data_IF_012939771058
#
_entry.id   IF_012939771058
#
_cell.length_a   1.000
_cell.length_b   1.000
_cell.length_c   1.000
_cell.angle_alpha   90.00
_cell.angle_beta   90.00
_cell.angle_gamma   90.00
#
_symmetry.space_group_name_H-M   'P 1'
#
loop_
_entity.id
_entity.type
_entity.pdbx_description
1 polymer ?
#
# COMPACT_ATOMS: atom_id res chain seq x y z
N UNK A 1 -10.64 -13.78 25.07
CA UNK A 1 -11.55 -13.21 24.18
C UNK A 1 -11.32 -13.27 22.98
N UNK A 2 -12.47 -13.93 22.01
CA UNK A 2 -12.16 -14.38 20.76
C UNK A 2 -12.05 -12.97 20.12
N UNK A 3 -11.45 -12.24 19.32
CA UNK A 3 -11.05 -11.16 18.33
C UNK A 3 -11.89 -11.41 16.97
N UNK A 4 -13.16 -10.51 16.80
CA UNK A 4 -14.06 -10.80 15.76
C UNK A 4 -13.66 -10.54 14.07
N UNK A 5 -13.43 -11.19 13.29
CA UNK A 5 -12.90 -10.61 12.13
C UNK A 5 -13.11 -9.19 11.47
N UNK A 6 -14.26 -8.23 12.01
CA UNK A 6 -14.45 -6.91 12.46
C UNK A 6 -12.82 -6.58 12.72
N UNK A 7 -12.42 -6.87 14.30
CA UNK A 7 -11.15 -6.20 14.88
C UNK A 7 -9.86 -6.81 14.22
N UNK A 8 -10.09 -7.84 13.95
CA UNK A 8 -8.86 -8.15 12.86
C UNK A 8 -8.31 -6.78 11.93
N UNK A 9 -9.38 -6.73 10.92
CA UNK A 9 -9.33 -5.78 10.32
C UNK A 9 -8.68 -4.68 10.45
N UNK A 10 -9.64 -4.08 11.52
CA UNK A 10 -9.38 -2.52 12.07
C UNK A 10 -7.87 -2.76 12.51
N UNK A 11 -7.35 -3.66 13.34
CA UNK A 11 -5.63 -3.60 13.39
C UNK A 11 -4.82 -3.82 12.58
N UNK A 12 -5.52 -4.85 11.10
CA UNK A 12 -4.44 -4.52 9.92
C UNK A 12 -4.40 -3.66 9.42
N UNK A 13 -5.32 -2.86 9.05
CA UNK A 13 -5.60 -1.53 8.38
C UNK A 13 -4.82 0.01 9.49
N UNK A 14 -4.71 -0.35 10.87
CA UNK A 14 -4.07 0.32 11.89
C UNK A 14 -1.99 0.06 11.66
N UNK A 15 -1.82 -1.39 11.38
CA UNK A 15 -0.50 -1.17 11.49
C UNK A 15 -0.41 -1.26 9.78
N UNK A 16 -0.93 -1.25 8.97
CA UNK A 16 -0.70 -0.78 7.29
C UNK A 16 -0.36 0.96 7.33
N UNK A 17 -1.48 1.81 8.46
CA UNK A 17 -1.31 2.89 8.27
C UNK A 17 -0.12 3.46 8.95
N UNK A 18 0.58 2.40 9.89
CA UNK A 18 1.56 2.93 10.45
C UNK A 18 2.91 2.82 10.10
N UNK A 19 3.24 1.22 9.36
CA UNK A 19 4.22 1.18 8.37
C UNK A 19 4.10 1.96 7.61
N UNK A 20 3.11 2.90 6.85
CA UNK A 20 3.43 3.84 6.43
C UNK A 20 3.75 5.38 6.91
N UNK A 21 3.44 5.58 7.84
CA UNK A 21 3.90 7.55 8.63
C UNK A 21 5.52 6.90 8.84
N UNK A 22 6.00 5.66 9.16
CA UNK A 22 6.97 5.28 9.47
C UNK A 22 8.10 4.95 8.26
N UNK A 23 7.61 5.66 6.89
CA UNK A 23 8.27 5.19 5.73
C UNK A 23 8.79 3.44 5.64
N UNK A 24 8.03 3.20 6.27
CA UNK A 24 8.26 1.82 5.87
C UNK A 24 8.42 0.92 4.19
N UNK A 25 9.29 -0.12 4.15
CA UNK A 25 9.99 -0.46 2.95
C UNK A 25 8.58 -1.12 1.91
N UNK A 26 8.10 0.06 0.81
CA UNK A 26 6.74 0.05 0.09
C UNK A 26 7.02 -1.71 -0.20
N UNK A 27 8.10 -2.85 -0.14
CA UNK A 27 7.92 -4.02 -0.35
C UNK A 27 6.92 -4.52 0.51
N UNK A 28 6.97 -4.50 1.89
CA UNK A 28 6.20 -5.07 2.99
C UNK A 28 4.90 -5.06 2.85
N UNK A 29 3.88 -3.79 2.33
CA UNK A 29 2.76 -3.43 2.06
C UNK A 29 1.95 -4.80 1.54
N UNK A 30 1.00 -4.88 1.97
CA UNK A 30 0.25 -6.41 1.72
C UNK A 30 -0.38 -5.39 0.13
N UNK A 31 -1.13 -6.46 -0.66
CA UNK A 31 -1.48 -5.79 -2.25
C UNK A 31 -2.38 -4.92 -2.03
N UNK A 32 -3.48 -5.40 -1.05
CA UNK A 32 -4.46 -4.36 -1.16
C UNK A 32 -3.83 -2.70 -0.41
N UNK A 33 -3.48 -3.05 0.61
CA UNK A 33 -2.03 -1.57 0.92
C UNK A 33 -1.89 -0.87 0.04
N UNK A 34 -1.21 -1.95 -0.82
CA UNK A 34 -0.44 -1.12 -2.29
C UNK A 34 -1.43 -0.33 -2.61
N UNK A 35 -2.42 -1.06 -3.19
CA UNK A 35 -3.27 -0.42 -4.26
C UNK A 35 -4.05 1.08 -3.74
N UNK A 36 -4.68 0.72 -2.40
CA UNK A 36 -5.01 1.77 -1.20
C UNK A 36 -3.96 2.88 -1.32
N UNK A 37 -2.46 2.78 -1.14
CA UNK A 37 -1.66 4.08 -1.60
C UNK A 37 -1.18 4.23 -3.01
N UNK A 38 -1.61 3.79 -4.12
CA UNK A 38 -1.60 4.08 -5.00
C UNK A 38 -2.47 5.24 -5.54
N UNK A 39 -4.12 4.80 -4.96
CA UNK A 39 -4.94 5.64 -4.86
C UNK A 39 -4.60 6.93 -4.21
N UNK A 40 -4.26 7.15 -2.74
CA UNK A 40 -4.21 7.85 -2.17
C UNK A 40 -2.84 8.88 -2.52
N UNK A 41 -1.72 8.36 -2.85
CA UNK A 41 -0.75 9.13 -3.44
C UNK A 41 -0.71 9.88 -4.90
N UNK A 42 -1.93 9.02 -5.80
CA UNK A 42 -2.24 9.43 -6.91
C UNK A 42 -3.04 10.94 -6.57
N UNK A 43 -3.94 11.10 -5.61
CA UNK A 43 -4.65 11.83 -5.35
C UNK A 43 -3.88 13.38 -4.95
N UNK A 44 -3.30 12.56 -4.26
CA UNK A 44 -2.23 13.95 -3.79
C UNK A 44 -1.60 14.36 -4.56
N UNK A 45 -0.68 13.46 -5.65
CA UNK A 45 0.39 14.37 -6.73
C UNK A 45 -0.20 14.69 -7.94
N UNK A 46 -2.00 14.62 -8.21
CA UNK A 46 -2.87 14.92 -8.46
C UNK A 46 -2.66 16.70 -8.03
N UNK A 47 -3.15 17.35 -7.17
CA UNK A 47 -3.32 17.93 -6.25
C UNK A 47 -2.35 19.16 -5.81
N UNK A 48 -0.73 18.32 -5.25
CA UNK A 48 0.48 18.83 -5.42
C UNK A 48 1.64 18.63 -6.16
N UNK A 49 1.46 17.99 -7.32
CA UNK A 49 2.66 17.63 -8.46
C UNK A 49 3.65 17.18 -7.32
N UNK A 50 3.61 15.95 -6.07
CA UNK A 50 4.47 15.44 -5.59
C UNK A 50 4.32 13.89 -6.51
N UNK A 51 4.90 13.79 -7.64
CA UNK A 51 4.76 12.30 -8.32
C UNK A 51 5.67 10.76 -7.96
N UNK A 52 6.86 11.63 -7.04
CA UNK A 52 8.00 10.28 -6.77
C UNK A 52 7.17 9.26 -6.29
N UNK A 53 6.29 9.52 -5.02
CA UNK A 53 6.09 8.30 -4.55
C UNK A 53 5.02 7.25 -5.25
N UNK A 54 4.21 7.93 -6.04
CA UNK A 54 3.34 7.02 -7.11
C UNK A 54 4.17 6.15 -7.71
N UNK A 55 5.36 6.53 -8.53
CA UNK A 55 5.96 6.19 -9.41
C UNK A 55 6.72 4.76 -8.68
N UNK A 56 7.43 5.54 -7.30
CA UNK A 56 7.27 3.80 -6.89
C UNK A 56 6.16 2.78 -6.35
N UNK A 57 5.54 3.35 -6.00
CA UNK A 57 4.19 1.93 -5.70
C UNK A 57 4.12 1.53 -6.78
N UNK A 58 3.77 2.15 -7.52
CA UNK A 58 3.39 1.52 -9.47
C UNK A 58 4.54 0.65 -9.77
N UNK A 59 5.85 0.75 -9.41
CA UNK A 59 6.49 0.30 -10.02
C UNK A 59 6.78 -0.57 -8.92
N UNK A 60 6.10 -1.21 -7.85
CA UNK A 60 6.37 -2.36 -6.76
C UNK A 60 4.55 -3.30 -7.38
N UNK A 61 4.03 -2.58 -8.01
CA UNK A 61 2.98 -3.17 -8.24
C UNK A 61 3.05 -4.25 -9.79
N UNK A 62 3.88 -3.32 -10.69
CA UNK A 62 4.31 -3.68 -11.81
C UNK A 62 5.74 -4.94 -11.56
N UNK A 63 6.40 -5.08 -10.39
CA UNK A 63 7.06 -5.98 -10.01
C UNK A 63 6.21 -7.19 -9.66
N UNK A 64 5.24 -6.76 -8.79
CA UNK A 64 4.10 -8.18 -8.08
C UNK A 64 3.23 -8.67 -9.57
N UNK A 65 3.02 -7.99 -10.39
CA UNK A 65 1.97 -8.61 -11.25
C UNK A 65 3.06 -9.45 -12.07
N UNK A 66 4.36 -9.12 -12.42
CA UNK A 66 5.26 -9.26 -13.27
C UNK A 66 5.81 -10.94 -12.57
N UNK A 67 5.70 -10.91 -11.18
CA UNK A 67 6.17 -12.01 -10.40
C UNK A 67 5.37 -13.21 -10.81
N UNK A 68 3.62 -12.77 -10.88
CA UNK A 68 2.58 -13.45 -11.17
C UNK A 68 2.61 -13.77 -12.53
N UNK A 69 2.90 -13.21 -13.35
CA UNK A 69 2.75 -13.65 -15.05
C UNK A 69 3.95 -14.41 -15.20
N UNK A 70 4.53 -14.64 -14.37
CA UNK A 70 5.85 -15.72 -14.92
C UNK A 70 5.83 -17.14 -14.95
N UNK A 71 4.25 -17.53 -14.71
CA UNK A 71 3.87 -18.85 -15.20
C UNK A 71 4.30 -19.06 -16.80
#
# INVERSE_FOLDING_TARGET
MKTTSAERMRAKRERDAQALAEGGDERELSDRALLEQIALSWTQARAHGKTGMVLALVKELARRIRAICKE
#
